data_IF_371358818279
#
_entry.id   IF_371358818279
#
_cell.length_a   1.000
_cell.length_b   1.000
_cell.length_c   1.000
_cell.angle_alpha   90.00
_cell.angle_beta   90.00
_cell.angle_gamma   90.00
#
_symmetry.space_group_name_H-M   'P 1'
#
loop_
_entity.id
_entity.type
_entity.pdbx_description
1 polymer ?
#
# COMPACT_ATOMS: atom_id res chain seq x y z
N UNK A 1 -18.34 27.43 -30.33
CA UNK A 1 -18.47 25.93 -29.67
C UNK A 1 -17.04 26.00 -29.36
N UNK A 2 -16.71 25.55 -28.49
CA UNK A 2 -15.20 25.16 -27.80
C UNK A 2 -15.28 23.64 -27.42
N UNK A 3 -14.97 22.64 -28.17
CA UNK A 3 -14.91 20.84 -27.94
C UNK A 3 -14.37 21.02 -26.30
N UNK A 4 -14.19 20.95 -25.25
CA UNK A 4 -14.11 20.86 -24.11
C UNK A 4 -13.26 18.96 -24.25
N UNK A 5 -11.93 18.95 -24.16
CA UNK A 5 -11.56 17.59 -24.00
C UNK A 5 -11.74 17.34 -22.85
N UNK A 6 -12.17 16.28 -21.90
CA UNK A 6 -12.43 15.58 -21.29
C UNK A 6 -10.91 14.49 -21.25
N UNK A 7 -9.93 15.37 -20.66
CA UNK A 7 -8.31 14.25 -20.66
C UNK A 7 -9.25 13.69 -18.90
N UNK A 8 -9.39 12.36 -19.33
CA UNK A 8 -9.65 11.40 -18.17
C UNK A 8 -8.31 11.29 -17.39
N UNK A 9 -7.67 11.92 -16.83
CA UNK A 9 -6.73 11.39 -16.02
C UNK A 9 -7.21 11.01 -14.67
N UNK A 10 -7.39 9.63 -14.43
CA UNK A 10 -7.59 9.30 -13.45
C UNK A 10 -6.75 8.37 -12.62
N UNK A 11 -5.32 9.50 -12.36
CA UNK A 11 -4.16 9.60 -11.31
C UNK A 11 -4.82 9.56 -10.13
N UNK A 12 -5.70 8.88 -9.65
CA UNK A 12 -5.86 8.31 -8.47
C UNK A 12 -4.32 8.24 -7.69
N UNK A 13 -3.77 9.21 -7.22
CA UNK A 13 -2.68 8.91 -6.51
C UNK A 13 -2.99 8.87 -5.04
N UNK A 14 -3.80 7.90 -4.57
CA UNK A 14 -4.33 7.29 -3.32
C UNK A 14 -2.84 7.32 -2.66
N UNK A 15 -2.50 8.36 -1.40
CA UNK A 15 -1.63 8.20 -0.26
C UNK A 15 -2.51 7.35 0.50
N UNK A 16 -2.80 6.13 0.13
CA UNK A 16 -3.52 5.43 1.31
C UNK A 16 -2.29 5.21 2.42
N UNK A 17 -2.68 6.37 3.43
CA UNK A 17 -2.39 6.59 5.24
C UNK A 17 -3.29 5.46 5.17
N UNK A 18 -2.89 3.71 5.22
CA UNK A 18 -3.15 2.61 6.22
C UNK A 18 -2.78 3.16 7.23
N UNK A 19 -3.36 2.93 7.98
CA UNK A 19 -3.13 3.46 9.63
C UNK A 19 -1.95 2.17 10.13
N UNK A 20 -0.55 3.29 10.60
CA UNK A 20 0.62 2.94 10.17
C UNK A 20 0.78 1.47 11.24
N UNK A 21 -0.05 1.22 12.10
CA UNK A 21 -0.37 -0.13 13.24
C UNK A 21 -0.31 -1.25 12.77
N UNK A 22 -0.86 -1.56 11.28
CA UNK A 22 -1.08 -3.19 10.76
C UNK A 22 -0.15 -3.20 9.41
N UNK A 23 0.69 -2.53 9.06
CA UNK A 23 1.75 -2.43 8.20
C UNK A 23 3.01 -2.90 8.46
N UNK A 24 3.61 -4.35 8.41
CA UNK A 24 4.57 -4.82 8.76
C UNK A 24 5.72 -4.06 8.38
N UNK A 25 5.77 -3.88 7.11
CA UNK A 25 6.85 -2.85 6.62
C UNK A 25 7.02 -1.78 6.53
N UNK A 26 5.97 -1.03 7.20
CA UNK A 26 6.02 0.31 7.88
C UNK A 26 6.70 0.25 9.42
N UNK A 27 6.37 -1.09 10.43
CA UNK A 27 7.12 -1.27 11.85
C UNK A 27 8.59 -1.29 11.20
N UNK A 28 9.07 -2.18 10.33
CA UNK A 28 10.08 -2.62 10.07
C UNK A 28 11.10 -1.03 9.90
N UNK A 29 10.26 -0.42 8.63
CA UNK A 29 10.92 0.62 8.40
C UNK A 29 10.95 1.44 9.37
N UNK A 30 10.23 1.89 10.64
CA UNK A 30 10.19 2.65 11.23
C UNK A 30 11.03 2.24 12.35
N UNK A 31 11.37 1.67 13.15
CA UNK A 31 12.61 0.74 13.81
C UNK A 31 14.19 0.39 13.06
N UNK A 32 13.72 0.67 11.74
CA UNK A 32 15.33 0.31 11.38
C UNK A 32 15.84 1.35 10.78
N UNK A 33 15.08 2.34 10.85
CA UNK A 33 15.17 4.15 10.52
C UNK A 33 15.33 4.51 11.80
N UNK A 34 15.01 4.36 13.13
CA UNK A 34 15.77 4.45 14.39
C UNK A 34 16.64 4.01 14.81
N UNK A 35 17.23 2.65 14.34
CA UNK A 35 18.62 1.92 14.57
C UNK A 35 19.74 2.91 13.48
N UNK A 36 19.10 2.86 12.28
CA UNK A 36 20.19 3.50 11.91
C UNK A 36 20.57 5.38 12.22
N UNK A 37 19.67 6.15 12.60
CA UNK A 37 19.79 7.38 13.45
C UNK A 37 20.69 7.39 14.70
N UNK A 38 20.07 6.51 15.28
CA UNK A 38 21.25 6.21 16.59
C UNK A 38 23.16 5.62 16.07
N UNK A 39 22.98 4.76 15.17
CA UNK A 39 24.30 4.85 14.42
C UNK A 39 24.38 5.71 13.99
N UNK A 40 24.26 7.00 13.88
CA UNK A 40 24.71 8.12 13.43
C UNK A 40 24.20 8.73 11.76
N UNK A 41 23.39 8.14 11.31
CA UNK A 41 22.46 8.58 10.05
C UNK A 41 22.15 9.95 10.19
N UNK A 42 21.85 10.71 8.95
CA UNK A 42 20.89 11.47 8.93
C UNK A 42 19.56 11.28 8.92
N UNK A 43 18.55 12.08 9.55
CA UNK A 43 16.79 11.30 9.59
C UNK A 43 16.38 11.50 7.88
N UNK A 44 16.96 12.41 6.93
CA UNK A 44 16.85 12.39 5.85
C UNK A 44 16.92 10.85 4.91
N UNK A 45 17.80 9.58 5.83
CA UNK A 45 18.23 8.42 5.45
C UNK A 45 16.70 7.92 5.09
N UNK A 46 16.38 6.87 4.60
CA UNK A 46 15.11 5.82 4.23
C UNK A 46 15.92 4.53 4.46
N UNK A 47 15.39 3.75 5.68
CA UNK A 47 15.40 2.17 5.63
C UNK A 47 15.38 1.31 4.07
N UNK A 48 14.70 1.39 3.51
CA UNK A 48 14.37 1.14 2.27
C UNK A 48 14.11 -0.36 2.04
N UNK A 49 13.03 -0.75 3.02
CA UNK A 49 12.40 -2.14 4.18
C UNK A 49 11.37 -2.54 2.82
N UNK A 50 11.62 -3.59 2.00
CA UNK A 50 11.06 -4.17 1.23
C UNK A 50 11.05 -5.89 1.46
N UNK A 51 9.94 -6.13 1.01
CA UNK A 51 9.60 -7.91 1.35
C UNK A 51 10.72 -8.67 0.42
N UNK A 52 10.54 -9.73 1.09
CA UNK A 52 12.43 -10.65 0.56
C UNK A 52 11.68 -11.47 -0.69
N UNK A 53 12.01 -11.26 -1.73
CA UNK A 53 11.65 -12.08 -2.89
C UNK A 53 12.47 -13.51 -3.05
N UNK A 54 13.20 -13.54 -2.26
CA UNK A 54 13.54 -15.30 -2.09
C UNK A 54 13.24 -16.01 -0.53
N UNK A 55 12.73 -16.74 -0.12
CA UNK A 55 12.89 -17.28 1.25
C UNK A 55 14.54 -17.69 2.13
N UNK A 56 15.34 -17.51 1.38
CA UNK A 56 16.81 -17.90 1.95
C UNK A 56 17.08 -16.60 2.12
N UNK A 57 16.69 -15.21 2.24
CA UNK A 57 17.14 -14.10 2.78
C UNK A 57 15.90 -13.05 3.90
N UNK A 58 15.22 -13.89 3.94
CA UNK A 58 14.23 -13.89 5.02
C UNK A 58 12.99 -13.14 4.32
N UNK A 59 11.97 -12.81 5.56
CA UNK A 59 10.75 -11.97 4.94
C UNK A 59 10.94 -10.81 4.71
N UNK A 60 11.62 -10.05 5.12
CA UNK A 60 12.10 -8.44 4.56
C UNK A 60 13.86 -8.27 4.69
N UNK A 61 14.06 -7.04 3.74
CA UNK A 61 15.17 -6.92 3.66
C UNK A 61 15.26 -4.98 3.95
N UNK A 62 16.03 -4.98 4.30
CA UNK A 62 16.25 -3.24 4.53
C UNK A 62 17.61 -3.18 3.72
N UNK A 63 16.97 -2.42 2.77
CA UNK A 63 18.56 -2.13 1.43
C UNK A 63 19.08 -0.50 1.55
N UNK A 64 18.16 0.17 2.67
CA UNK A 64 18.84 1.71 2.35
C UNK A 64 20.19 2.05 3.40
N UNK A 65 20.57 0.81 3.90
CA UNK A 65 21.63 0.42 5.14
C UNK A 65 22.84 1.30 3.91
N UNK A 66 22.95 0.88 2.72
CA UNK A 66 24.48 0.83 1.82
C UNK A 66 24.25 2.69 1.48
N UNK A 67 23.23 2.88 1.13
CA UNK A 67 22.99 4.59 0.49
C UNK A 67 23.47 5.72 2.09
N UNK A 68 23.03 5.25 3.31
CA UNK A 68 23.38 5.61 4.60
C UNK A 68 24.71 5.96 4.52
N UNK A 69 25.18 4.52 4.95
CA UNK A 69 26.54 4.20 4.96
C UNK A 69 27.96 4.96 3.95
N UNK A 70 27.34 5.03 2.53
CA UNK A 70 27.61 6.25 1.41
C UNK A 70 28.08 7.29 1.96
N UNK A 71 27.04 7.63 2.44
CA UNK A 71 26.79 9.11 3.10
C UNK A 71 27.90 9.55 4.22
N UNK A 72 27.97 8.96 5.13
CA UNK A 72 28.80 8.93 6.25
C UNK A 72 30.49 8.08 5.93
N UNK A 73 30.56 8.14 4.82
CA UNK A 73 31.96 7.49 4.25
C UNK A 73 32.30 6.20 5.08
N UNK A 74 31.48 5.66 5.49
CA UNK A 74 31.70 4.39 6.18
C UNK A 74 31.70 3.11 5.45
N UNK A 75 32.16 1.77 6.18
CA UNK A 75 31.80 0.79 5.30
C UNK A 75 31.10 -0.01 5.49
N UNK A 76 29.90 -0.11 4.35
CA UNK A 76 28.18 -0.23 4.58
C UNK A 76 28.08 -1.59 5.56
N UNK A 77 29.17 -2.75 5.74
CA UNK A 77 28.89 -3.97 6.54
C UNK A 77 29.33 -3.61 7.77
N UNK A 78 30.36 -2.49 8.07
CA UNK A 78 30.51 -2.12 9.79
C UNK A 78 29.29 -0.76 10.19
N UNK A 79 28.55 -0.26 9.06
CA UNK A 79 27.30 0.49 9.53
C UNK A 79 26.29 -0.65 9.95
N UNK A 80 26.01 -1.54 8.76
CA UNK A 80 24.99 -2.68 9.30
C UNK A 80 24.99 -3.12 10.67
N UNK A 81 26.94 -3.21 10.89
CA UNK A 81 26.55 -4.12 12.31
C UNK A 81 26.02 -3.18 13.84
N UNK A 82 26.48 -1.68 13.18
CA UNK A 82 26.16 -0.82 13.85
C UNK A 82 24.47 -0.10 13.99
N UNK A 83 24.21 -0.80 13.10
CA UNK A 83 22.56 -0.33 12.90
C UNK A 83 21.81 -1.98 13.95
N UNK A 84 22.65 -3.15 13.51
CA UNK A 84 21.87 -4.00 13.95
C UNK A 84 22.11 -3.71 15.86
N UNK A 85 23.19 -3.48 16.50
CA UNK A 85 23.41 -3.48 17.76
C UNK A 85 22.76 -2.15 18.32
N UNK A 86 22.17 -0.91 17.75
CA UNK A 86 20.69 -0.42 17.92
C UNK A 86 19.23 -0.59 17.87
N UNK A 87 19.28 -1.95 17.11
CA UNK A 87 17.89 -2.59 16.62
C UNK A 87 17.31 -3.21 17.16
N UNK A 88 15.89 -2.82 17.94
CA UNK A 88 15.06 -3.24 19.04
C UNK A 88 13.97 -4.04 18.24
N UNK A 89 14.45 -5.31 17.56
CA UNK A 89 13.60 -6.17 16.85
C UNK A 89 13.66 -7.33 17.48
N UNK A 90 14.23 -7.90 19.01
CA UNK A 90 14.38 -9.17 19.60
C UNK A 90 12.55 -9.78 19.36
N UNK A 91 11.79 -8.79 19.82
CA UNK A 91 10.34 -9.38 19.70
C UNK A 91 9.53 -9.43 18.35
N UNK A 92 10.43 -8.72 17.37
CA UNK A 92 9.87 -9.09 16.17
C UNK A 92 10.60 -10.33 15.14
N UNK A 93 11.82 -10.12 15.34
CA UNK A 93 12.53 -10.96 14.24
C UNK A 93 13.36 -12.18 15.30
N UNK A 94 12.93 -13.46 14.48
CA UNK A 94 13.33 -14.31 15.55
C UNK A 94 15.24 -14.02 15.18
N UNK A 95 15.42 -13.47 13.85
CA UNK A 95 17.28 -13.59 13.33
C UNK A 95 16.58 -11.70 12.57
N UNK A 96 18.33 -11.69 12.88
CA UNK A 96 18.84 -10.51 11.72
C UNK A 96 19.91 -11.09 11.04
N UNK A 97 20.21 -10.67 9.79
CA UNK A 97 21.60 -11.35 9.32
C UNK A 97 21.75 -10.16 8.14
N UNK A 98 23.26 -9.88 8.05
CA UNK A 98 24.20 -8.87 7.64
C UNK A 98 24.20 -9.88 6.35
N UNK A 99 24.31 -9.63 4.96
CA UNK A 99 24.45 -10.15 3.82
C UNK A 99 24.57 -9.16 2.56
N UNK A 100 25.52 -9.69 1.87
CA UNK A 100 26.50 -8.77 1.04
C UNK A 100 26.94 -8.05 1.16
N UNK A 101 26.85 -6.54 0.85
CA UNK A 101 27.65 -5.68 0.83
C UNK A 101 27.43 -4.84 1.96
N UNK A 102 26.20 -4.98 2.88
CA UNK A 102 25.67 -4.69 3.89
C UNK A 102 23.93 -4.33 4.05
N UNK A 103 23.19 -5.37 3.13
CA UNK A 103 21.55 -5.55 3.40
C UNK A 103 21.69 -6.18 4.76
N UNK A 104 20.33 -5.85 5.81
CA UNK A 104 20.10 -6.49 6.64
C UNK A 104 19.19 -7.10 6.24
N UNK A 105 18.83 -8.52 6.37
CA UNK A 105 17.62 -9.69 6.11
C UNK A 105 17.14 -10.01 7.58
N UNK A 106 16.14 -9.83 7.40
CA UNK A 106 14.62 -10.10 8.54
C UNK A 106 13.97 -10.74 8.65
N UNK A 107 14.06 -11.94 9.11
CA UNK A 107 13.28 -13.21 9.44
C UNK A 107 12.22 -13.17 10.87
N UNK A 108 10.61 -12.98 10.71
CA UNK A 108 10.22 -12.64 11.11
C UNK A 108 9.76 -13.87 12.52
N UNK A 109 9.62 -13.20 13.58
CA UNK A 109 8.82 -14.08 14.88
C UNK A 109 7.50 -14.60 14.58
N UNK A 110 7.60 -16.11 14.16
CA UNK A 110 6.30 -16.87 14.18
C UNK A 110 5.04 -16.60 14.91
N UNK A 111 5.78 -16.42 16.36
CA UNK A 111 4.63 -16.08 17.23
C UNK A 111 3.93 -14.52 17.38
N UNK A 112 5.05 -13.75 17.11
CA UNK A 112 4.66 -12.39 16.94
C UNK A 112 3.51 -12.18 15.86
N UNK A 113 3.86 -12.79 14.44
CA UNK A 113 3.02 -12.87 13.33
C UNK A 113 1.36 -13.16 13.81
N UNK A 114 1.13 -14.90 14.39
CA UNK A 114 0.41 -15.13 15.06
C UNK A 114 -0.30 -14.09 15.66
N UNK A 115 0.13 -13.16 16.98
CA UNK A 115 -0.22 -12.54 17.54
C UNK A 115 -1.03 -11.33 17.02
N UNK A 116 -0.29 -10.67 15.96
CA UNK A 116 -0.68 -9.53 14.91
C UNK A 116 -1.93 -10.08 14.27
N UNK A 117 -1.86 -11.65 13.41
CA UNK A 117 -3.16 -11.97 12.93
C UNK A 117 -4.15 -11.74 13.64
N UNK A 118 -4.03 -12.34 15.21
CA UNK A 118 -4.94 -12.38 16.27
C UNK A 118 -5.52 -10.97 16.94
N UNK A 119 -4.83 -10.09 16.87
CA UNK A 119 -4.85 -8.89 16.59
C UNK A 119 -5.51 -7.63 15.94
N UNK A 120 -5.42 -8.54 14.46
CA UNK A 120 -6.04 -7.80 13.51
C UNK A 120 -7.59 -8.27 13.38
N UNK A 121 -7.86 -9.83 13.28
CA UNK A 121 -9.25 -10.43 13.60
C UNK A 121 -9.70 -9.69 14.51
N UNK A 122 -9.16 -9.25 15.89
CA UNK A 122 -10.14 -8.89 16.98
C UNK A 122 -10.61 -7.53 16.77
N UNK A 123 -10.49 -6.79 15.83
CA UNK A 123 -10.88 -5.08 15.44
C UNK A 123 -11.40 -5.24 14.07
N UNK A 124 -12.34 -4.00 14.08
CA UNK A 124 -13.28 -4.35 13.27
C UNK A 124 -12.63 -3.76 11.96
N UNK A 125 -12.82 -4.14 10.53
CA UNK A 125 -12.14 -3.95 9.38
C UNK A 125 -10.86 -4.54 9.65
N UNK A 126 -10.77 -5.15 10.57
CA UNK A 126 -8.59 -5.71 10.66
C UNK A 126 -8.31 -4.86 11.06
N UNK A 127 -8.80 -3.49 11.77
CA UNK A 127 -7.90 -2.66 12.15
C UNK A 127 -7.52 -1.66 11.02
N UNK A 128 -7.77 -2.14 9.83
CA UNK A 128 -7.66 -1.17 8.58
C UNK A 128 -8.36 0.25 8.90
N UNK A 129 -7.78 1.33 8.95
CA UNK A 129 -8.55 2.62 8.70
C UNK A 129 -7.90 3.62 7.83
N UNK A 130 -8.64 4.40 6.73
CA UNK A 130 -8.09 5.63 5.94
C UNK A 130 -7.61 6.36 7.56
N UNK A 131 -6.42 7.52 7.06
CA UNK A 131 -6.16 8.37 7.87
C UNK A 131 -7.24 9.33 7.78
N UNK A 132 -6.92 9.52 6.99
CA UNK A 132 -8.52 10.87 6.53
C UNK A 132 -10.06 10.21 5.48
N UNK A 133 -10.90 10.36 6.53
CA UNK A 133 -11.76 10.19 5.61
C UNK A 133 -12.23 10.90 4.56
N UNK A 134 -12.35 10.14 3.66
CA UNK A 134 -13.28 11.37 2.70
C UNK A 134 -14.87 10.80 2.11
N UNK A 135 -15.27 12.02 1.29
CA UNK A 135 -16.16 11.74 0.83
C UNK A 135 -16.03 11.27 -1.31
N UNK A 136 -16.22 10.01 -1.81
CA UNK A 136 -15.57 9.71 -2.90
C UNK A 136 -16.67 9.23 -3.52
N UNK A 137 -17.17 9.73 -4.63
CA UNK A 137 -18.04 9.67 -5.89
C UNK A 137 -17.42 8.45 -6.81
N UNK A 138 -18.09 7.53 -6.67
CA UNK A 138 -17.54 6.32 -8.16
C UNK A 138 -18.59 6.18 -8.63
N UNK A 139 -18.20 6.45 -10.12
CA UNK A 139 -19.38 6.01 -10.94
C UNK A 139 -18.89 4.70 -11.76
N UNK A 140 -19.76 3.95 -12.33
CA UNK A 140 -19.36 2.59 -12.84
C UNK A 140 -20.95 1.90 -13.25
N UNK A 141 -20.63 1.18 -13.93
CA UNK A 141 -21.56 0.43 -15.04
C UNK A 141 -22.14 1.04 -15.89
N UNK A 142 -22.92 2.47 -15.50
CA UNK A 142 -23.03 3.05 -17.15
C UNK A 142 -23.58 2.48 -17.83
N UNK A 143 -24.60 1.69 -18.04
CA UNK A 143 -25.03 1.19 -19.16
C UNK A 143 -25.99 2.03 -20.33
N UNK A 144 -25.77 1.94 -21.56
CA UNK A 144 -26.55 2.43 -22.50
C UNK A 144 -28.01 1.91 -22.47
N UNK A 145 -28.89 2.86 -22.04
CA UNK A 145 -30.53 2.34 -21.94
C UNK A 145 -31.09 1.95 -23.08
N UNK A 146 -30.71 2.10 -24.13
CA UNK A 146 -31.62 1.24 -25.37
C UNK A 146 -30.80 0.30 -26.34
N UNK A 147 -29.70 -0.56 -25.51
CA UNK A 147 -29.03 -1.94 -25.96
C UNK A 147 -28.89 -2.60 -24.64
N UNK A 148 -28.77 -4.03 -25.04
CA UNK A 148 -28.92 -5.21 -24.41
C UNK A 148 -27.38 -4.98 -23.73
N UNK A 149 -27.52 -5.18 -22.43
CA UNK A 149 -26.16 -5.48 -21.75
C UNK A 149 -25.19 -6.61 -22.26
N UNK A 150 -23.95 -6.33 -22.22
CA UNK A 150 -22.94 -7.53 -22.83
C UNK A 150 -21.89 -7.85 -21.97
N UNK A 151 -21.01 -8.36 -22.26
CA UNK A 151 -19.99 -8.59 -21.06
C UNK A 151 -18.75 -7.66 -20.78
N UNK A 152 -18.63 -6.48 -21.87
CA UNK A 152 -17.83 -5.54 -21.62
C UNK A 152 -19.05 -4.67 -20.61
N UNK A 153 -19.94 -4.37 -20.17
CA UNK A 153 -20.67 -3.69 -19.27
C UNK A 153 -20.54 -4.38 -17.85
N UNK A 154 -20.14 -5.84 -17.78
CA UNK A 154 -19.94 -6.93 -16.81
C UNK A 154 -18.55 -6.51 -16.15
N UNK A 155 -17.95 -6.12 -16.65
CA UNK A 155 -16.62 -5.81 -16.36
C UNK A 155 -16.29 -4.54 -15.73
N UNK A 156 -16.89 -2.98 -16.41
CA UNK A 156 -16.88 -1.93 -15.80
C UNK A 156 -17.59 -2.02 -14.57
N UNK A 157 -18.71 -3.07 -14.63
CA UNK A 157 -19.40 -3.36 -12.32
C UNK A 157 -18.59 -3.90 -11.70
N UNK A 158 -17.92 -4.77 -12.20
CA UNK A 158 -17.26 -5.72 -11.38
C UNK A 158 -16.24 -4.54 -10.46
N UNK A 159 -15.37 -3.90 -11.43
CA UNK A 159 -14.01 -3.05 -10.91
C UNK A 159 -15.20 -2.42 -9.96
N UNK A 160 -15.66 -1.19 -10.49
CA UNK A 160 -16.34 -0.12 -9.85
C UNK A 160 -17.03 -0.73 -8.65
N UNK A 161 -17.78 -1.56 -8.44
CA UNK A 161 -17.80 -2.37 -7.16
C UNK A 161 -16.82 -2.35 -6.40
N UNK A 162 -15.60 -3.70 -6.79
CA UNK A 162 -14.42 -3.66 -5.80
C UNK A 162 -13.76 -2.91 -5.52
N UNK A 163 -13.53 -1.64 -6.35
CA UNK A 163 -12.93 -0.36 -5.87
C UNK A 163 -13.85 0.39 -4.70
N UNK A 164 -15.02 0.26 -4.93
CA UNK A 164 -16.41 1.06 -3.68
C UNK A 164 -16.52 0.13 -2.65
N UNK A 165 -16.19 -1.35 -2.81
CA UNK A 165 -15.86 -1.59 -1.42
C UNK A 165 -14.49 -1.71 -0.79
N UNK A 166 -13.71 -1.82 -1.27
CA UNK A 166 -12.53 -1.42 -0.98
C UNK A 166 -12.71 0.00 0.16
N UNK A 167 -13.11 0.96 -0.70
CA UNK A 167 -12.93 2.24 0.47
C UNK A 167 -13.77 2.21 0.83
N UNK A 168 -15.00 1.70 1.32
CA UNK A 168 -16.13 1.42 2.56
C UNK A 168 -15.05 0.68 3.53
N UNK A 169 -14.91 -0.47 2.65
CA UNK A 169 -13.54 -0.87 3.99
C UNK A 169 -12.78 -0.09 4.64
N UNK A 170 -11.94 0.60 4.33
CA UNK A 170 -10.99 1.41 4.57
C UNK A 170 -11.60 2.50 5.67
N UNK A 171 -12.88 2.94 5.37
CA UNK A 171 -13.50 3.52 6.27
C UNK A 171 -14.55 5.27 6.11
N UNK A 172 -14.17 5.03 4.35
CA UNK A 172 -14.66 6.20 3.07
C UNK A 172 -15.80 6.10 3.21
N UNK A 173 -16.56 7.43 2.97
CA UNK A 173 -17.76 7.44 2.64
C UNK A 173 -18.19 7.96 0.70
N UNK A 174 -18.80 6.36 0.32
CA UNK A 174 -18.96 6.27 -0.90
C UNK A 174 -20.13 6.33 -1.26
N UNK A 175 -20.21 7.52 -2.39
CA UNK A 175 -21.66 7.75 -3.07
C UNK A 175 -21.23 6.78 -4.30
N UNK A 176 -22.05 5.63 -5.10
CA UNK A 176 -22.42 5.21 -6.16
C UNK A 176 -23.04 5.98 -6.96
N UNK A 177 -22.19 6.43 -7.59
CA UNK A 177 -23.41 7.00 -9.08
C UNK A 177 -23.33 6.05 -10.20
N UNK A 178 -24.39 6.18 -11.07
CA UNK A 178 -24.74 5.47 -12.32
C UNK A 178 -25.11 5.90 -13.52
N UNK A 179 -24.53 6.88 -14.07
CA UNK A 179 -24.58 7.94 -15.38
C UNK A 179 -25.46 6.85 -16.57
N UNK A 180 -26.39 6.78 -15.98
CA UNK A 180 -27.66 6.26 -17.82
C UNK A 180 -28.31 7.16 -18.07
N UNK A 181 -27.74 6.98 -19.34
CA UNK A 181 -27.96 7.63 -20.74
C UNK A 181 -27.58 7.41 -21.86
N UNK A 182 -28.23 7.20 -22.89
CA UNK A 182 -27.93 7.14 -24.52
C UNK A 182 -28.31 8.28 -25.72
N UNK A 183 -28.51 9.31 -25.59
CA UNK A 183 -29.07 9.90 -26.24
C UNK A 183 -28.87 9.91 -27.92
N UNK A 184 -28.28 8.55 -28.54
CA UNK A 184 -27.96 8.65 -29.75
C UNK A 184 -28.92 7.94 -30.43
N UNK A 185 -28.99 7.51 -31.69
CA UNK A 185 -30.04 6.83 -32.79
C UNK A 185 -30.39 5.75 -32.28
N UNK A 186 -30.08 5.32 -31.51
CA UNK A 186 -30.64 3.36 -31.00
C UNK A 186 -32.10 4.38 -29.83
N UNK A 187 -32.03 5.35 -28.89
CA UNK A 187 -33.20 6.14 -28.26
C UNK A 187 -34.17 6.63 -29.17
N UNK A 188 -33.68 7.42 -30.45
CA UNK A 188 -34.90 7.36 -31.05
C UNK A 188 -35.54 6.66 -31.85
N UNK A 189 -34.71 5.58 -32.42
CA UNK A 189 -35.40 4.01 -32.32
C UNK A 189 -36.71 3.23 -31.57
N UNK A 190 -36.48 4.03 -30.53
CA UNK A 190 -37.41 3.09 -29.17
C UNK A 190 -38.48 3.70 -28.59
N UNK A 191 -38.40 5.19 -29.82
CA UNK A 191 -39.70 6.42 -29.49
C UNK A 191 -40.26 5.98 -30.63
N UNK A 192 -39.63 5.69 -32.09
CA UNK A 192 -40.53 5.54 -33.19
C UNK A 192 -41.21 4.18 -33.04
#
# INVERSE_FOLDING_TARGET
MRKGRYHSRLFLLFNLNVGKNVNIQSILSDKIKQAMIAAGADESCDALVRQSGKLQFGDYQANGIMAAAKKLALNPREFAQKVLDYAQLSDIAEKLEIAGPGFINIFLNSTWLADQASNALSKANLGIQAADKQTVVIDYSSPNVAKEMHVGHLRSTIIGDAVVRTLEFLGHHVIRANHVGDWGTQFGMLIA
#
